data_IF_111029247875
#
_entry.id   IF_111029247875
#
_cell.length_a   1.000
_cell.length_b   1.000
_cell.length_c   1.000
_cell.angle_alpha   90.00
_cell.angle_beta   90.00
_cell.angle_gamma   90.00
#
_symmetry.space_group_name_H-M   'P 1'
#
loop_
_entity.id
_entity.type
_entity.pdbx_description
1 polymer ?
#
# COMPACT_ATOMS: atom_id res chain seq x y z
N UNK A 1 14.31 -10.50 -7.81
CA UNK A 1 13.11 -9.60 -7.07
C UNK A 1 11.91 -11.00 -8.20
N UNK A 2 10.93 -11.00 -7.64
CA UNK A 2 9.68 -12.04 -7.94
C UNK A 2 8.16 -11.60 -8.23
N UNK A 3 8.08 -11.63 -9.04
CA UNK A 3 6.35 -10.97 -9.40
C UNK A 3 5.38 -11.61 -10.39
N UNK A 4 4.54 -12.86 -9.71
CA UNK A 4 3.86 -13.86 -10.04
C UNK A 4 4.72 -14.79 -10.50
N UNK A 5 4.94 -14.85 -11.69
CA UNK A 5 6.06 -16.30 -12.15
C UNK A 5 6.79 -15.65 -13.15
N UNK A 6 7.46 -14.41 -12.91
CA UNK A 6 8.37 -14.21 -13.30
C UNK A 6 9.71 -13.57 -12.19
N UNK A 7 10.99 -13.81 -12.61
CA UNK A 7 12.38 -13.02 -11.69
C UNK A 7 12.94 -12.08 -12.83
N UNK A 8 13.23 -11.03 -11.91
CA UNK A 8 14.22 -9.83 -12.72
C UNK A 8 15.36 -10.12 -11.83
N UNK A 9 16.65 -9.87 -11.99
CA UNK A 9 18.20 -9.81 -11.59
C UNK A 9 17.82 -8.10 -12.11
N UNK A 10 18.14 -7.51 -11.05
CA UNK A 10 19.14 -5.85 -10.57
C UNK A 10 20.13 -5.71 -10.57
N UNK A 11 20.97 -4.95 -11.73
CA UNK A 11 22.33 -4.04 -11.31
C UNK A 11 22.66 -3.12 -11.20
N UNK A 12 22.53 -2.58 -10.35
CA UNK A 12 22.79 -0.63 -10.35
C UNK A 12 24.34 -0.44 -10.04
N UNK A 13 24.90 0.57 -10.68
CA UNK A 13 25.89 1.30 -10.93
C UNK A 13 25.70 2.79 -10.95
N UNK A 14 25.53 3.54 -10.25
CA UNK A 14 25.84 4.74 -9.92
C UNK A 14 24.02 5.25 -9.76
N UNK A 15 23.98 5.99 -10.77
CA UNK A 15 22.51 6.25 -11.31
C UNK A 15 22.34 5.28 -12.46
N UNK A 16 22.83 4.58 -13.03
CA UNK A 16 22.27 3.56 -14.07
C UNK A 16 21.52 2.23 -13.27
N UNK A 17 20.66 1.83 -13.96
CA UNK A 17 20.14 0.22 -13.67
C UNK A 17 19.77 -0.44 -14.64
N UNK A 18 21.01 -1.50 -14.45
CA UNK A 18 20.10 -2.53 -15.45
C UNK A 18 19.54 -3.94 -15.27
N UNK A 19 18.65 -3.90 -16.29
CA UNK A 19 17.67 -4.70 -16.19
C UNK A 19 18.13 -6.64 -16.76
N UNK A 20 18.28 -7.94 -15.99
CA UNK A 20 18.70 -8.94 -16.43
C UNK A 20 17.28 -9.31 -17.06
N UNK A 21 16.95 -9.16 -18.29
CA UNK A 21 15.84 -9.41 -18.96
C UNK A 21 15.59 -9.45 -20.41
N UNK A 22 15.18 -10.30 -21.46
CA UNK A 22 15.61 -9.90 -22.48
C UNK A 22 14.36 -8.56 -23.12
N UNK A 23 14.86 -8.19 -24.25
CA UNK A 23 13.70 -6.85 -24.37
C UNK A 23 12.36 -7.07 -24.69
N UNK A 24 11.58 -8.25 -25.06
CA UNK A 24 10.36 -8.23 -25.12
C UNK A 24 9.82 -8.38 -23.54
N UNK A 25 10.15 -9.49 -22.70
CA UNK A 25 9.74 -9.11 -21.00
C UNK A 25 9.80 -8.01 -20.43
N UNK A 26 10.95 -7.38 -20.90
CA UNK A 26 10.80 -5.64 -20.31
C UNK A 26 10.07 -4.64 -21.06
N UNK A 27 9.67 -4.71 -22.87
CA UNK A 27 8.95 -3.60 -22.68
C UNK A 27 7.23 -4.18 -22.35
N UNK A 28 7.00 -6.13 -22.38
CA UNK A 28 5.62 -6.48 -21.71
C UNK A 28 5.37 -6.45 -20.42
N UNK A 29 6.46 -6.36 -19.11
CA UNK A 29 5.81 -6.29 -18.25
C UNK A 29 6.92 -5.37 -17.10
N UNK A 30 8.28 -5.41 -17.34
CA UNK A 30 9.28 -4.76 -16.25
C UNK A 30 9.05 -3.55 -16.53
N UNK A 31 8.72 -2.79 -17.47
CA UNK A 31 8.97 -0.95 -17.60
C UNK A 31 7.33 -0.30 -17.03
N UNK A 32 6.31 -1.86 -17.03
CA UNK A 32 5.12 -1.15 -16.77
C UNK A 32 5.31 -1.02 -14.77
N UNK A 33 5.77 -2.50 -14.57
CA UNK A 33 5.82 -2.69 -13.38
C UNK A 33 6.62 -1.78 -12.21
N UNK A 34 7.66 -1.07 -13.05
CA UNK A 34 8.24 0.00 -12.41
C UNK A 34 8.33 1.36 -12.45
N UNK A 35 6.30 1.58 -13.33
CA UNK A 35 6.37 3.12 -13.79
C UNK A 35 7.17 3.92 -14.45
N UNK A 36 7.96 3.65 -14.99
CA UNK A 36 9.23 3.73 -16.11
C UNK A 36 8.86 5.52 -16.88
N UNK A 37 7.43 4.84 -17.72
CA UNK A 37 7.01 6.25 -18.48
C UNK A 37 6.28 6.90 -17.51
N UNK A 38 6.03 7.37 -16.28
CA UNK A 38 5.92 8.33 -15.55
C UNK A 38 6.85 9.51 -15.06
N UNK A 39 6.87 10.80 -15.10
CA UNK A 39 7.59 11.69 -15.23
C UNK A 39 7.56 12.13 -13.62
N UNK A 40 7.72 11.48 -12.68
CA UNK A 40 8.21 11.83 -11.14
C UNK A 40 8.57 12.88 -10.75
N UNK A 41 9.38 13.35 -11.66
CA UNK A 41 10.36 14.49 -11.52
C UNK A 41 8.91 15.68 -11.87
N UNK A 42 8.12 15.88 -12.60
CA UNK A 42 7.31 16.73 -12.52
C UNK A 42 6.23 16.58 -10.88
N UNK A 43 6.03 15.51 -10.63
CA UNK A 43 5.22 15.08 -9.39
C UNK A 43 6.50 15.73 -8.08
N UNK A 44 7.15 15.85 -8.14
CA UNK A 44 8.48 16.37 -7.02
C UNK A 44 8.26 17.71 -7.37
N UNK A 45 8.76 18.44 -8.81
CA UNK A 45 8.21 19.34 -9.01
C UNK A 45 6.93 20.14 -8.90
N UNK A 46 5.91 19.85 -8.38
CA UNK A 46 4.25 20.16 -8.05
C UNK A 46 4.17 20.17 -6.90
N UNK A 47 4.97 19.10 -5.57
CA UNK A 47 4.98 19.12 -4.71
C UNK A 47 5.83 20.54 -3.78
N UNK A 48 7.27 20.70 -4.56
CA UNK A 48 8.08 21.95 -4.45
C UNK A 48 7.61 23.20 -4.48
N UNK A 49 6.62 22.84 -5.35
CA UNK A 49 6.01 24.57 -6.09
C UNK A 49 4.66 25.31 -5.26
N UNK A 50 4.09 24.03 -4.87
CA UNK A 50 2.74 24.33 -3.74
C UNK A 50 3.32 24.55 -2.01
N UNK A 51 4.64 24.59 -2.10
CA UNK A 51 5.44 24.67 -0.56
C UNK A 51 6.61 26.45 -0.57
N UNK A 52 6.08 27.08 -1.78
CA UNK A 52 7.12 28.14 -1.68
C UNK A 52 6.47 28.99 -0.99
N UNK A 53 6.97 29.70 -0.26
CA UNK A 53 6.75 31.16 0.35
C UNK A 53 5.36 31.23 1.50
N UNK A 54 5.68 29.90 2.58
CA UNK A 54 5.18 29.79 3.63
C UNK A 54 5.90 29.47 4.18
N UNK A 55 4.98 30.17 6.05
CA UNK A 55 5.12 29.38 6.84
C UNK A 55 4.23 28.37 7.35
N UNK A 56 3.26 27.45 6.76
CA UNK A 56 3.05 26.20 6.63
C UNK A 56 3.29 25.36 6.81
N UNK A 57 3.48 24.72 8.30
CA UNK A 57 4.44 23.18 8.40
C UNK A 57 4.24 21.92 7.79
N UNK A 58 3.00 22.05 6.96
CA UNK A 58 3.06 20.71 6.61
C UNK A 58 3.33 21.05 5.07
N UNK A 59 3.12 22.31 4.85
CA UNK A 59 3.74 22.56 3.28
C UNK A 59 5.25 22.34 3.43
N UNK A 60 6.22 23.15 4.14
CA UNK A 60 7.84 22.51 4.52
C UNK A 60 8.26 21.07 5.09
N UNK A 61 7.28 20.42 5.37
CA UNK A 61 7.15 19.35 5.39
C UNK A 61 7.48 18.41 4.42
N UNK A 62 6.49 18.61 3.58
CA UNK A 62 6.59 18.27 1.55
C UNK A 62 7.49 18.69 1.07
N UNK A 63 8.07 19.75 1.40
CA UNK A 63 9.16 20.43 0.61
C UNK A 63 10.46 19.48 0.71
N UNK A 64 10.77 19.05 2.46
CA UNK A 64 11.52 18.27 2.33
C UNK A 64 11.91 17.45 2.24
N UNK A 65 10.62 16.23 2.26
CA UNK A 65 10.34 14.92 2.08
C UNK A 65 9.84 14.77 0.46
N UNK A 66 10.07 15.80 -0.39
CA UNK A 66 9.93 16.04 -1.83
C UNK A 66 11.74 15.54 -1.99
N UNK A 67 12.36 16.64 -1.74
CA UNK A 67 13.75 16.98 -2.02
C UNK A 67 14.64 15.33 -1.50
N UNK A 68 14.49 14.55 -0.23
CA UNK A 68 14.42 13.05 0.34
C UNK A 68 14.50 12.36 -0.92
N UNK A 69 12.97 12.28 -1.00
CA UNK A 69 12.62 10.80 -1.81
C UNK A 69 12.62 11.16 -3.39
N UNK A 70 13.61 11.63 -3.89
CA UNK A 70 14.32 11.72 -5.53
C UNK A 70 14.46 10.39 -5.60
N UNK A 71 13.90 9.37 -6.53
CA UNK A 71 14.10 8.31 -7.00
C UNK A 71 13.13 7.67 -6.94
N UNK A 72 12.44 7.89 -5.70
CA UNK A 72 11.08 6.48 -5.23
C UNK A 72 10.37 6.73 -6.36
N UNK A 73 9.96 5.41 -6.56
CA UNK A 73 8.93 5.10 -7.98
C UNK A 73 7.49 4.26 -6.94
N UNK A 74 6.43 4.28 -7.25
CA UNK A 74 5.35 3.32 -7.01
C UNK A 74 5.42 1.99 -7.91
N UNK A 75 6.18 0.80 -7.47
CA UNK A 75 5.87 -0.49 -8.41
C UNK A 75 3.84 -0.32 -8.93
N UNK A 76 4.02 -1.22 -9.77
CA UNK A 76 2.78 -1.82 -10.15
C UNK A 76 2.53 -2.93 -10.36
N UNK A 77 2.02 -3.65 -8.99
CA UNK A 77 2.36 -4.85 -8.74
C UNK A 77 1.07 -5.48 -9.14
N UNK A 78 0.80 -7.39 -9.21
CA UNK A 78 -0.13 -8.12 -9.52
C UNK A 78 -1.18 -7.79 -8.56
N UNK A 79 -2.87 -7.13 -8.57
CA UNK A 79 -3.50 -7.16 -7.75
C UNK A 79 -3.94 -7.96 -6.71
N UNK A 80 -3.62 -9.61 -7.19
CA UNK A 80 -3.92 -10.50 -6.89
C UNK A 80 -2.67 -10.69 -5.73
N UNK A 81 -1.76 -10.77 -5.86
CA UNK A 81 -0.74 -10.64 -5.21
C UNK A 81 -0.31 -9.74 -3.88
N UNK A 82 -0.68 -8.44 -4.81
CA UNK A 82 -1.24 -7.25 -3.48
C UNK A 82 -2.15 -7.48 -2.29
N UNK A 83 -3.27 -8.18 -2.81
CA UNK A 83 -4.42 -8.43 -1.97
C UNK A 83 -4.12 -9.60 -0.75
N UNK A 84 -3.20 -10.31 -1.46
CA UNK A 84 -2.92 -11.54 -0.21
C UNK A 84 -2.12 -11.21 0.69
N UNK A 85 -0.71 -10.32 -0.07
CA UNK A 85 0.46 -9.96 0.75
C UNK A 85 -0.09 -8.97 1.79
N UNK A 86 -0.58 -8.02 1.11
CA UNK A 86 -1.37 -6.94 2.46
C UNK A 86 -2.13 -7.30 3.51
N UNK A 87 -3.32 -8.36 3.56
CA UNK A 87 -3.71 -9.59 4.24
C UNK A 87 -2.76 -10.03 4.96
N UNK A 88 -1.80 -10.65 4.39
CA UNK A 88 -0.61 -11.61 5.29
C UNK A 88 0.05 -10.29 6.28
N UNK A 89 0.05 -9.12 5.91
CA UNK A 89 1.03 -7.69 6.58
C UNK A 89 0.28 -7.35 7.42
N UNK A 90 -0.87 -7.54 7.71
CA UNK A 90 -1.32 -6.83 9.47
C UNK A 90 -0.77 -7.47 10.42
N UNK A 91 -0.47 -6.12 11.18
CA UNK A 91 0.10 -6.75 12.22
C UNK A 91 1.27 -7.66 12.62
N UNK A 92 1.99 -7.77 11.74
CA UNK A 92 3.33 -8.08 11.56
C UNK A 92 4.51 -7.56 10.89
N UNK A 93 5.47 -7.61 11.22
CA UNK A 93 6.96 -7.26 10.76
C UNK A 93 7.44 -7.75 9.58
N UNK A 94 7.95 -6.73 8.92
CA UNK A 94 8.60 -7.35 7.17
C UNK A 94 9.15 -8.85 7.62
N UNK A 95 10.48 -8.91 8.28
CA UNK A 95 10.65 -10.49 8.29
C UNK A 95 9.85 -11.30 8.16
N UNK A 96 8.59 -11.14 9.20
CA UNK A 96 7.74 -12.78 9.44
C UNK A 96 7.09 -12.53 8.22
N UNK A 97 6.41 -11.16 7.63
CA UNK A 97 5.45 -10.97 6.25
C UNK A 97 6.14 -11.82 5.45
N UNK A 98 7.96 -11.65 4.39
CA UNK A 98 7.95 -12.17 4.25
C UNK A 98 8.48 -13.59 4.20
N UNK A 99 8.71 -13.91 5.74
CA UNK A 99 8.44 -15.65 5.80
C UNK A 99 7.01 -16.02 5.12
N UNK A 100 6.25 -15.42 5.65
CA UNK A 100 4.98 -16.15 5.48
C UNK A 100 4.39 -16.35 3.78
N UNK A 101 4.88 -15.50 2.98
CA UNK A 101 4.29 -15.11 1.43
C UNK A 101 5.38 -16.36 0.85
N UNK A 102 7.01 -16.28 1.36
CA UNK A 102 8.17 -17.73 0.88
C UNK A 102 7.24 -18.81 1.19
N UNK A 103 6.66 -18.95 2.62
CA UNK A 103 5.85 -20.29 2.83
C UNK A 103 4.83 -20.97 1.93
N UNK A 104 4.10 -19.48 1.86
CA UNK A 104 2.62 -19.28 0.64
C UNK A 104 3.47 -20.35 -0.35
N UNK A 105 4.24 -19.58 -0.85
CA UNK A 105 4.54 -19.97 -2.47
C UNK A 105 4.96 -21.06 -2.65
N UNK A 106 6.36 -21.39 -1.57
CA UNK A 106 6.75 -22.81 -1.65
C UNK A 106 5.78 -23.68 -1.62
N UNK A 107 4.58 -23.57 -0.96
CA UNK A 107 3.10 -25.13 -0.43
C UNK A 107 2.23 -24.76 -1.94
N UNK A 108 2.01 -23.23 -2.34
CA UNK A 108 0.93 -23.71 -3.85
C UNK A 108 1.36 -22.92 -4.85
N UNK A 109 2.58 -22.42 -4.77
CA UNK A 109 2.80 -21.77 -6.05
C UNK A 109 3.79 -22.69 -6.70
N UNK A 110 3.91 -22.58 -8.46
CA UNK A 110 4.20 -23.13 -9.38
C UNK A 110 6.20 -23.02 -9.19
N UNK A 111 6.59 -24.39 -9.33
CA UNK A 111 7.91 -24.18 -9.22
C UNK A 111 8.53 -24.20 -10.13
N UNK A 112 9.85 -22.94 -9.79
CA UNK A 112 10.92 -22.60 -11.27
C UNK A 112 11.91 -22.87 -10.97
N UNK A 113 13.20 -24.18 -11.09
CA UNK A 113 13.84 -24.52 -10.34
C UNK A 113 14.51 -24.05 -9.08
N UNK A 114 14.82 -22.84 -8.75
CA UNK A 114 15.34 -22.80 -7.23
C UNK A 114 14.22 -21.71 -6.72
N UNK A 115 13.20 -21.24 -7.30
CA UNK A 115 12.39 -20.65 -6.61
C UNK A 115 11.12 -21.04 -6.74
N UNK A 116 9.91 -20.58 -6.39
CA UNK A 116 8.37 -20.54 -6.59
C UNK A 116 7.49 -19.35 -6.86
N UNK A 117 7.13 -19.32 -7.86
CA UNK A 117 5.94 -18.54 -8.15
C UNK A 117 4.99 -17.80 -7.09
N UNK A 118 4.26 -17.18 -7.31
CA UNK A 118 3.27 -16.85 -6.44
C UNK A 118 2.09 -17.01 -6.89
N UNK A 119 0.98 -17.79 -5.55
CA UNK A 119 0.31 -18.73 -5.78
C UNK A 119 -1.46 -18.03 -6.59
N UNK A 120 -1.63 -19.09 -7.32
CA UNK A 120 -2.88 -18.62 -8.08
C UNK A 120 -4.28 -18.91 -6.90
N UNK A 121 -4.94 -17.91 -7.21
CA UNK A 121 -6.40 -17.73 -6.18
C UNK A 121 -7.19 -19.33 -6.28
N UNK A 122 -6.80 -19.74 -7.46
CA UNK A 122 -7.61 -21.77 -7.71
C UNK A 122 -6.65 -22.73 -7.02
N UNK A 123 -4.78 -21.90 -6.55
CA UNK A 123 -4.26 -22.89 -5.94
C UNK A 123 -4.35 -23.51 -4.63
N UNK A 124 -4.56 -21.89 -3.71
CA UNK A 124 -5.27 -21.41 -2.47
C UNK A 124 -6.36 -22.10 -2.04
N UNK A 125 -7.24 -21.84 -3.09
CA UNK A 125 -8.89 -22.10 -2.77
C UNK A 125 -8.84 -23.58 -2.89
N UNK A 126 -8.09 -24.41 -3.78
CA UNK A 126 -8.75 -26.23 -3.90
C UNK A 126 -8.17 -26.75 -2.74
N UNK A 127 -6.80 -26.25 -1.77
CA UNK A 127 -6.41 -26.76 -0.56
C UNK A 127 -7.32 -27.02 0.73
N UNK A 128 -8.81 -26.20 0.02
CA UNK A 128 -9.27 -26.25 0.89
C UNK A 128 -9.05 -25.24 2.49
N UNK A 129 -10.19 -25.04 3.71
CA UNK A 129 -10.04 -23.74 4.68
C UNK A 129 -8.51 -24.56 5.56
N UNK A 130 -8.44 -25.30 5.71
CA UNK A 130 -7.31 -26.10 6.58
C UNK A 130 -6.00 -26.16 5.91
N UNK A 131 -5.69 -25.91 4.60
CA UNK A 131 -4.52 -26.56 3.70
C UNK A 131 -3.66 -24.91 3.79
N UNK A 132 -3.76 -23.98 5.12
CA UNK A 132 -3.24 -23.10 5.03
C UNK A 132 -2.37 -22.92 6.28
N UNK A 133 -2.92 -23.61 7.33
CA UNK A 133 -2.57 -24.52 8.80
C UNK A 133 -0.78 -25.04 8.45
N UNK A 134 -0.52 -24.09 9.18
CA UNK A 134 1.09 -24.40 9.64
C UNK A 134 1.90 -23.61 8.98
N UNK A 135 1.58 -22.40 8.10
CA UNK A 135 2.34 -21.34 7.66
C UNK A 135 2.47 -20.23 8.13
N UNK A 136 2.02 -20.35 9.48
CA UNK A 136 2.06 -19.12 10.30
C UNK A 136 1.27 -17.87 10.21
N UNK A 137 0.15 -17.99 9.78
CA UNK A 137 -0.85 -16.95 9.28
C UNK A 137 -1.35 -16.45 10.07
N UNK A 138 -2.09 -17.39 11.29
CA UNK A 138 -2.64 -17.44 12.01
C UNK A 138 -3.76 -16.92 11.45
N UNK A 139 -5.25 -15.55 12.79
CA UNK A 139 -6.42 -15.13 11.83
C UNK A 139 -6.27 -15.10 9.93
N UNK A 140 -5.54 -15.12 9.55
CA UNK A 140 -4.90 -14.67 8.00
C UNK A 140 -5.64 -15.66 6.89
N UNK A 141 -5.20 -16.78 8.01
CA UNK A 141 -5.24 -18.24 7.10
C UNK A 141 -7.00 -18.07 6.44
N UNK A 142 -7.98 -17.62 7.60
CA UNK A 142 -9.26 -17.91 7.19
C UNK A 142 -9.49 -16.83 6.09
N UNK A 143 -9.22 -15.50 6.49
CA UNK A 143 -8.88 -14.64 5.38
C UNK A 143 -8.45 -14.91 3.80
N UNK A 144 -7.73 -15.28 3.48
CA UNK A 144 -6.67 -15.77 2.68
C UNK A 144 -7.58 -16.63 1.84
N UNK A 145 -8.48 -17.83 2.65
CA UNK A 145 -9.10 -18.73 2.10
C UNK A 145 -10.28 -17.87 1.84
N UNK A 146 -10.84 -17.74 2.11
CA UNK A 146 -12.25 -16.73 2.45
C UNK A 146 -12.25 -16.02 0.69
N UNK A 147 -10.84 -14.97 0.88
CA UNK A 147 -10.37 -13.92 -0.18
C UNK A 147 -10.85 -15.29 -1.51
N UNK A 148 -9.67 -15.56 -1.45
CA UNK A 148 -9.75 -16.67 -2.58
C UNK A 148 -10.53 -17.63 -3.27
N UNK A 149 -11.87 -18.00 -2.27
CA UNK A 149 -12.87 -18.70 -3.24
C UNK A 149 -14.10 -17.48 -3.70
N UNK A 150 -13.95 -16.14 -2.85
CA UNK A 150 -14.41 -15.21 -3.53
C UNK A 150 -13.72 -14.30 -5.07
N UNK A 151 -12.81 -14.59 -4.72
CA UNK A 151 -11.94 -14.15 -6.21
C UNK A 151 -12.27 -14.66 -7.33
N UNK A 152 -12.52 -16.24 -7.05
CA UNK A 152 -12.53 -16.85 -7.90
C UNK A 152 -14.41 -17.29 -8.56
N UNK A 153 -15.46 -16.82 -7.03
CA UNK A 153 -16.49 -16.68 -7.65
C UNK A 153 -17.16 -15.56 -7.89
N UNK A 154 -16.20 -14.36 -8.09
CA UNK A 154 -16.80 -13.33 -8.80
C UNK A 154 -16.27 -13.47 -10.30
N UNK A 155 -15.73 -14.07 -10.54
CA UNK A 155 -14.73 -14.02 -11.78
C UNK A 155 -13.63 -12.74 -11.82
N UNK A 156 -13.25 -12.66 -10.82
CA UNK A 156 -12.65 -11.04 -10.56
C UNK A 156 -10.78 -11.38 -11.24
N UNK A 157 -10.75 -10.12 -12.45
CA UNK A 157 -9.85 -10.17 -12.67
C UNK A 157 -8.65 -9.05 -12.26
N UNK A 158 -7.26 -8.90 -12.13
CA UNK A 158 -7.03 -7.87 -11.75
C UNK A 158 -7.16 -6.57 -12.29
N UNK A 159 -7.02 -6.85 -13.52
CA UNK A 159 -7.16 -5.70 -14.79
C UNK A 159 -8.20 -5.26 -14.97
N UNK A 160 -9.61 -5.42 -14.65
CA UNK A 160 -10.70 -5.03 -14.25
C UNK A 160 -10.73 -3.72 -13.29
N UNK A 161 -9.79 -4.05 -12.25
CA UNK A 161 -9.86 -2.73 -11.28
C UNK A 161 -9.51 -1.85 -11.80
N UNK A 162 -8.70 -1.34 -12.74
CA UNK A 162 -7.82 -0.25 -13.62
C UNK A 162 -9.33 0.42 -14.05
N UNK A 163 -10.11 -0.48 -14.67
CA UNK A 163 -11.50 0.36 -15.17
C UNK A 163 -12.35 1.04 -14.48
N UNK A 164 -12.16 0.68 -13.04
CA UNK A 164 -13.24 1.42 -11.98
C UNK A 164 -13.11 3.12 -11.59
N UNK A 165 -13.79 3.56 -11.59
CA UNK A 165 -13.84 4.65 -10.36
C UNK A 165 -13.12 4.23 -9.04
N UNK A 166 -12.03 5.09 -8.57
CA UNK A 166 -10.96 4.69 -7.58
C UNK A 166 -12.24 4.53 -6.44
N UNK A 167 -13.29 5.56 -6.11
CA UNK A 167 -14.08 5.04 -5.01
C UNK A 167 -14.79 3.72 -5.12
N UNK A 168 -15.25 3.04 -6.29
CA UNK A 168 -16.07 2.01 -6.50
C UNK A 168 -15.14 1.02 -6.12
N UNK A 169 -13.71 0.99 -7.20
CA UNK A 169 -12.48 -0.07 -6.87
C UNK A 169 -12.45 -0.49 -5.24
N UNK A 170 -12.13 0.61 -4.59
CA UNK A 170 -11.46 0.62 -2.97
C UNK A 170 -13.26 0.51 -2.10
N UNK A 171 -14.64 0.33 -2.41
CA UNK A 171 -15.66 -0.47 -2.23
C UNK A 171 -16.02 -1.83 -2.24
N UNK A 172 -15.45 -2.22 -3.30
CA UNK A 172 -15.59 -3.95 -4.22
C UNK A 172 -14.41 -4.46 -3.38
N UNK A 173 -13.31 -4.02 -3.37
CA UNK A 173 -12.29 -4.71 -2.41
C UNK A 173 -12.62 -4.72 -1.22
N UNK A 174 -13.23 -3.52 -0.39
CA UNK A 174 -14.30 -3.74 0.83
C UNK A 174 -14.39 -5.43 0.98
N UNK A 175 -15.30 -5.61 0.26
CA UNK A 175 -16.17 -6.98 0.29
C UNK A 175 -15.19 -7.98 0.48
N UNK A 176 -13.56 -8.21 -0.01
CA UNK A 176 -13.37 -9.12 0.76
C UNK A 176 -12.94 -9.77 2.16
N UNK A 177 -13.01 -10.51 2.78
CA UNK A 177 -12.33 -10.94 3.90
C UNK A 177 -10.80 -10.51 4.24
N UNK A 178 -10.85 -9.49 5.61
CA UNK A 178 -9.83 -9.53 5.65
C UNK A 178 -9.05 -8.00 5.14
N UNK A 179 -9.86 -7.48 3.82
CA UNK A 179 -9.62 -6.36 3.33
C UNK A 179 -10.77 -5.04 4.00
N UNK A 180 -9.61 -4.21 4.52
CA UNK A 180 -10.86 -3.10 5.49
C UNK A 180 -9.90 -2.04 4.53
N UNK A 181 -10.59 -0.67 4.80
CA UNK A 181 -10.23 0.51 3.70
C UNK A 181 -8.84 0.78 3.55
N UNK A 182 -7.67 0.49 4.85
CA UNK A 182 -6.05 0.51 4.57
C UNK A 182 -5.07 0.13 3.64
N UNK A 183 -6.19 -1.38 3.68
CA UNK A 183 -5.45 -2.30 2.71
C UNK A 183 -6.32 -2.41 0.99
N UNK A 184 -7.52 -1.99 1.53
CA UNK A 184 -7.92 -1.50 0.06
C UNK A 184 -7.17 -0.51 -0.92
N UNK A 185 -6.20 0.48 0.29
CA UNK A 185 -6.02 1.86 -0.48
C UNK A 185 -4.68 1.39 -0.86
N UNK A 186 -4.18 0.17 -0.22
CA UNK A 186 -2.90 -0.37 -0.45
C UNK A 186 -3.05 -0.97 -1.96
N UNK A 187 -3.99 -2.07 -2.03
CA UNK A 187 -4.04 -2.29 -3.28
C UNK A 187 -4.66 -1.61 -4.21
N UNK A 188 -5.29 -0.66 -4.32
CA UNK A 188 -5.30 0.47 -5.10
C UNK A 188 -3.84 1.22 -5.86
N UNK A 189 -3.65 1.42 -4.83
CA UNK A 189 -2.08 2.02 -5.12
C UNK A 189 -1.07 1.09 -6.09
N UNK A 190 -0.50 0.20 -5.53
CA UNK A 190 0.39 -0.75 -5.75
C UNK A 190 -0.34 -1.65 -6.91
N UNK A 191 -1.43 -2.10 -6.85
CA UNK A 191 -1.69 -3.11 -7.74
C UNK A 191 -2.70 -2.42 -8.81
N UNK A 192 -3.53 -1.51 -8.59
CA UNK A 192 -4.73 -1.47 -9.34
C UNK A 192 -4.03 0.15 -10.10
N UNK A 193 -3.26 0.76 -9.65
CA UNK A 193 -2.27 2.00 -10.56
C UNK A 193 -3.11 3.22 -9.95
N UNK A 194 -3.91 3.32 -9.17
CA UNK A 194 -4.98 4.91 -8.20
C UNK A 194 -3.61 5.68 -7.74
N UNK A 195 -3.07 6.34 -8.64
CA UNK A 195 -2.02 6.75 -7.85
C UNK A 195 -3.03 8.60 -7.10
N UNK A 196 -4.03 8.22 -6.73
CA UNK A 196 -4.29 9.06 -5.69
C UNK A 196 -5.55 8.06 -4.40
N UNK A 197 -4.87 6.64 -4.35
CA UNK A 197 -4.62 6.34 -3.29
C UNK A 197 -4.06 6.47 -2.14
N UNK A 198 -4.93 6.90 -1.13
CA UNK A 198 -3.81 7.09 0.36
C UNK A 198 -3.90 6.27 1.32
N UNK A 199 -3.05 5.02 1.07
CA UNK A 199 -2.54 4.22 2.99
C UNK A 199 -2.91 4.88 3.42
N UNK A 200 -3.54 4.90 4.71
CA UNK A 200 -3.20 4.89 6.09
C UNK A 200 -2.63 4.39 6.83
N UNK A 201 -1.71 4.54 7.17
CA UNK A 201 -1.13 3.66 8.49
C UNK A 201 -0.64 4.12 9.48
N UNK A 202 0.10 3.47 10.71
CA UNK A 202 0.42 4.18 12.09
C UNK A 202 1.17 5.37 12.17
N UNK A 203 2.33 5.30 10.71
CA UNK A 203 3.51 6.40 10.70
C UNK A 203 2.65 7.36 9.79
N UNK A 204 1.87 7.09 8.93
CA UNK A 204 1.15 8.22 8.26
C UNK A 204 0.43 8.72 9.04
N UNK A 205 -0.71 8.22 9.83
CA UNK A 205 -1.31 8.75 11.27
C UNK A 205 -0.64 9.73 12.05
N UNK A 206 0.52 9.36 12.29
CA UNK A 206 1.65 10.46 13.00
C UNK A 206 1.91 11.14 12.29
N UNK A 207 2.41 11.16 10.93
CA UNK A 207 2.69 12.04 10.07
C UNK A 207 1.86 13.52 10.08
N UNK A 208 0.58 12.97 9.78
CA UNK A 208 -0.54 14.10 9.30
C UNK A 208 -0.95 14.53 10.53
N UNK A 209 -0.77 13.97 11.81
CA UNK A 209 -1.13 14.23 13.37
C UNK A 209 -0.22 15.53 13.62
N UNK A 210 1.14 15.23 13.18
CA UNK A 210 1.87 16.13 13.94
C UNK A 210 2.11 17.28 12.71
N UNK A 211 2.57 17.23 11.84
CA UNK A 211 2.83 18.17 10.48
C UNK A 211 1.73 18.58 9.96
N UNK A 212 0.43 17.79 9.93
CA UNK A 212 -0.81 18.70 9.33
C UNK A 212 -2.09 19.26 10.23
N UNK A 213 -2.45 19.11 11.61
CA UNK A 213 -2.78 19.49 12.25
C UNK A 213 -2.47 20.79 12.97
N UNK A 214 -2.75 21.99 13.26
CA UNK A 214 -2.92 22.91 13.58
C UNK A 214 -2.70 22.63 15.66
N UNK A 215 -1.91 23.41 16.13
CA UNK A 215 -1.80 23.42 17.93
C UNK A 215 -3.04 23.44 18.40
N UNK A 216 -4.04 24.02 18.45
CA UNK A 216 -5.51 24.55 18.45
C UNK A 216 -6.08 22.81 18.45
N UNK A 217 -5.80 22.25 17.20
CA UNK A 217 -6.65 21.02 16.40
C UNK A 217 -6.28 20.33 17.58
N UNK A 218 -4.63 19.60 17.76
CA UNK A 218 -4.63 18.80 18.24
C UNK A 218 -4.59 18.75 19.98
N UNK A 219 -4.45 19.90 20.87
CA UNK A 219 -5.32 20.10 21.92
C UNK A 219 -6.95 19.74 22.35
N UNK A 220 -7.46 20.34 21.35
CA UNK A 220 -9.16 19.65 21.38
C UNK A 220 -9.18 18.55 21.46
N UNK A 221 -8.48 17.56 20.49
CA UNK A 221 -8.53 16.26 20.22
C UNK A 221 -7.21 15.29 22.13
N UNK A 222 -6.69 15.77 22.02
CA UNK A 222 -6.06 15.85 23.85
C UNK A 222 -6.79 15.95 24.62
N UNK A 223 -7.66 16.85 25.00
CA UNK A 223 -8.55 17.39 25.82
C UNK A 223 -9.91 16.71 25.95
N UNK A 224 -10.69 16.03 25.05
CA UNK A 224 -11.31 15.27 24.30
C UNK A 224 -10.92 13.64 24.87
N UNK A 225 -10.25 13.74 24.57
CA UNK A 225 -9.27 12.18 25.35
C UNK A 225 -9.22 11.91 26.67
N UNK A 226 -8.35 13.40 27.15
CA UNK A 226 -8.11 13.05 28.17
C UNK A 226 -9.16 13.49 29.42
N UNK A 227 -10.60 13.73 29.03
CA UNK A 227 -11.50 13.93 29.55
C UNK A 227 -12.40 12.33 29.43
N UNK A 228 -12.36 11.30 28.29
CA UNK A 228 -13.21 9.78 28.10
C UNK A 228 -12.57 9.44 29.18
N UNK A 229 -10.84 9.32 28.94
CA UNK A 229 -9.81 8.26 29.66
C UNK A 229 -9.57 8.62 31.06
N UNK A 230 -9.97 9.46 31.90
CA UNK A 230 -9.88 10.24 32.58
C UNK A 230 -8.67 9.87 33.73
N UNK A 231 -7.53 10.18 32.64
CA UNK A 231 -6.13 10.24 32.51
C UNK A 231 -5.47 11.14 32.11
N UNK A 232 -4.21 12.12 32.91
CA UNK A 232 -3.49 12.94 32.06
C UNK A 232 -2.68 12.46 31.08
N UNK A 233 -2.22 11.26 31.10
CA UNK A 233 -0.99 10.49 30.06
C UNK A 233 -1.89 9.65 28.86
N UNK A 234 -1.88 10.34 28.28
CA UNK A 234 -1.85 9.54 26.94
C UNK A 234 -1.12 8.83 25.82
N UNK A 235 -1.48 7.51 25.80
CA UNK A 235 -0.38 6.77 24.86
C UNK A 235 -0.23 7.64 23.48
N UNK A 236 0.49 8.15 22.83
CA UNK A 236 0.81 8.05 21.62
C UNK A 236 -0.14 7.43 20.78
N UNK A 237 -0.26 5.93 20.44
CA UNK A 237 -0.78 5.25 19.68
C UNK A 237 -2.88 5.02 20.26
N UNK A 238 -2.80 5.31 21.36
CA UNK A 238 -4.54 5.73 21.80
C UNK A 238 -4.79 7.36 21.15
N UNK A 239 -3.68 8.09 21.53
CA UNK A 239 -4.04 9.60 20.72
C UNK A 239 -4.82 9.27 18.94
N UNK A 240 -3.62 9.00 18.06
CA UNK A 240 -3.74 8.86 17.23
C UNK A 240 -4.99 7.64 16.77
N UNK A 241 -5.30 6.65 17.31
CA UNK A 241 -6.35 5.69 17.23
C UNK A 241 -7.84 6.60 17.87
N UNK A 242 -7.45 7.59 18.30
CA UNK A 242 -8.87 8.16 18.80
C UNK A 242 -9.82 8.70 17.75
N UNK A 243 -8.49 9.19 16.53
CA UNK A 243 -9.21 10.01 15.57
C UNK A 243 -9.91 9.11 14.67
N UNK A 244 -11.04 8.80 13.84
CA UNK A 244 -11.76 8.09 13.01
C UNK A 244 -11.07 8.09 11.40
N UNK A 245 -11.19 7.11 10.97
CA UNK A 245 -10.06 7.15 9.73
C UNK A 245 -10.83 8.43 8.77
N UNK A 246 -11.85 8.66 8.49
CA UNK A 246 -12.94 9.94 8.11
C UNK A 246 -12.07 11.64 8.91
N UNK A 247 -12.28 11.25 9.67
CA UNK A 247 -10.96 12.48 10.54
C UNK A 247 -9.50 12.90 9.92
N UNK A 248 -8.71 11.41 9.23
CA UNK A 248 -7.80 11.45 8.99
C UNK A 248 -8.02 11.64 6.98
N UNK A 249 -8.67 11.37 6.49
CA UNK A 249 -9.66 11.81 5.31
C UNK A 249 -9.50 13.08 5.16
N UNK A 250 -10.38 13.75 5.86
CA UNK A 250 -10.49 15.30 6.07
C UNK A 250 -9.45 16.21 5.97
N UNK A 251 -8.30 15.65 7.06
CA UNK A 251 -6.81 16.48 6.78
C UNK A 251 -6.32 16.13 5.08
N UNK A 252 -6.15 14.91 4.85
CA UNK A 252 -5.61 14.51 3.15
C UNK A 252 -6.50 15.80 2.51
N UNK A 253 -7.77 15.51 2.42
CA UNK A 253 -8.50 16.11 1.65
C UNK A 253 -8.43 17.97 1.49
N UNK A 254 -8.22 18.06 2.76
CA UNK A 254 -7.64 19.58 3.16
C UNK A 254 -6.03 20.51 2.37
N UNK A 255 -5.08 19.55 3.02
CA UNK A 255 -3.65 18.92 2.84
C UNK A 255 -3.51 18.52 1.33
N UNK A 256 -3.47 17.80 1.28
CA UNK A 256 -3.43 16.96 -0.42
C UNK A 256 -4.28 17.43 -1.76
N UNK A 257 -5.16 18.85 -1.60
CA UNK A 257 -6.19 18.68 -2.47
C UNK A 257 -5.28 19.19 -3.58
N UNK A 258 -4.17 20.14 -3.84
CA UNK A 258 -3.14 20.66 -4.85
C UNK A 258 -2.70 19.08 -5.50
N UNK A 259 -2.61 18.08 -5.17
CA UNK A 259 -2.09 17.00 -5.55
C UNK A 259 -2.77 15.69 -6.00
N UNK A 260 -3.94 16.64 -6.37
CA UNK A 260 -5.31 15.31 -7.01
C UNK A 260 -4.85 14.62 -8.36
N UNK A 261 -5.03 13.24 -7.98
CA UNK A 261 -4.21 12.73 -9.19
C UNK A 261 -2.77 11.89 -8.76
N UNK A 262 -2.08 12.53 -8.05
CA UNK A 262 -0.79 11.81 -7.38
C UNK A 262 -0.44 11.66 -6.44
N UNK A 263 -1.84 12.03 -5.11
CA UNK A 263 -1.78 11.99 -3.61
C UNK A 263 -1.45 10.64 -3.12
N UNK A 264 -1.38 9.83 -3.38
CA UNK A 264 -0.48 8.61 -2.63
C UNK A 264 1.04 8.59 -3.46
N UNK A 265 1.10 8.95 -4.57
CA UNK A 265 2.83 8.94 -5.07
C UNK A 265 3.75 10.58 -3.84
N UNK A 266 2.91 11.65 -3.81
CA UNK A 266 3.53 12.84 -2.92
C UNK A 266 3.42 12.37 -1.32
N UNK A 267 2.98 11.09 -1.03
CA UNK A 267 2.17 10.32 0.32
C UNK A 267 3.96 9.31 0.37
N UNK A 268 4.89 8.99 -0.59
CA UNK A 268 5.85 8.25 -0.42
C UNK A 268 7.24 8.69 -0.32
#
# INVERSE_FOLDING_TARGET
>A
MYSGNRRLELHQQGNEVTFMCNKAEYDEYWESYFDLKRDYGKVIKLAAQNCKDTDDKGKLFLKEAAAYSAGIRILKQDVWEMMISFIISQQKQIPSIRKCIEALCERFGEKHGDWYGFPTAKAIASAGPDGLKGLSLGYRERYIYETSVKYLADGFDGGSLSGMPYEDAKKYLCTFSGIGEKVADCVCLFGGGFTDAFPIDVHIKDILYREFLSDTEKKKIEEALKKRMSTADIPRKKLLDSIPYTGYQDIIDKAFSPYKGVRGIVQQ
#
